data_IF_677493380927
#
_entry.id   IF_677493380927
#
_cell.length_a   1.000
_cell.length_b   1.000
_cell.length_c   1.000
_cell.angle_alpha   90.00
_cell.angle_beta   90.00
_cell.angle_gamma   90.00
#
_symmetry.space_group_name_H-M   'P 1'
#
loop_
_entity.id
_entity.type
_entity.pdbx_description
1 polymer ?
#
# COMPACT_ATOMS: atom_id res chain seq x y z
N UNK A 1 -10.99 -8.96 17.71
CA UNK A 1 -10.02 -8.46 17.92
C UNK A 1 -8.61 -9.44 17.31
N UNK A 2 -8.73 -10.80 16.95
CA UNK A 2 -7.56 -11.30 16.58
C UNK A 2 -8.02 -11.03 14.44
N UNK A 3 -9.47 -10.95 14.47
CA UNK A 3 -9.57 -10.88 13.15
C UNK A 3 -9.40 -9.83 12.54
N UNK A 4 -9.17 -8.36 12.60
CA UNK A 4 -8.64 -7.13 12.27
C UNK A 4 -7.49 -6.74 12.01
N UNK A 5 -6.55 -7.62 12.97
CA UNK A 5 -5.21 -7.97 12.25
C UNK A 5 -4.81 -8.87 11.73
N UNK A 6 -5.65 -9.69 11.37
CA UNK A 6 -5.22 -10.66 10.15
C UNK A 6 -5.51 -10.19 8.97
N UNK A 7 -6.46 -9.33 8.91
CA UNK A 7 -7.31 -8.32 7.51
C UNK A 7 -6.29 -7.78 7.35
N UNK A 8 -6.11 -6.61 8.26
CA UNK A 8 -4.65 -5.82 8.34
C UNK A 8 -3.77 -6.71 7.53
N UNK A 9 -3.11 -7.25 7.97
CA UNK A 9 -1.55 -8.08 7.36
C UNK A 9 -1.95 -8.64 5.93
N UNK A 10 -3.29 -9.18 5.71
CA UNK A 10 -3.36 -9.70 4.44
C UNK A 10 -3.84 -8.37 3.08
N UNK A 11 -3.97 -7.45 3.78
CA UNK A 11 -3.87 -6.18 3.06
C UNK A 11 -2.05 -5.72 2.96
N UNK A 12 -1.63 -5.86 3.66
CA UNK A 12 -0.10 -5.27 3.89
C UNK A 12 0.83 -6.35 2.78
N UNK A 13 0.20 -7.34 3.05
CA UNK A 13 0.95 -9.19 2.18
C UNK A 13 0.70 -8.29 0.79
N UNK A 14 -0.93 -7.98 0.29
CA UNK A 14 -1.17 -7.83 -1.00
C UNK A 14 -0.32 -6.80 -1.21
N UNK A 15 -0.71 -5.28 -0.72
CA UNK A 15 0.12 -4.59 -1.28
C UNK A 15 1.79 -5.11 -1.91
N UNK A 16 2.56 -5.71 -0.70
CA UNK A 16 3.64 -5.66 -0.59
C UNK A 16 4.24 -6.63 -2.37
N UNK A 17 2.83 -7.31 -2.45
CA UNK A 17 3.07 -8.22 -3.89
C UNK A 17 2.66 -7.54 -5.04
N UNK A 18 1.75 -6.61 -5.28
CA UNK A 18 1.46 -6.04 -6.05
C UNK A 18 2.20 -5.15 -6.75
N UNK A 19 2.94 -4.14 -5.69
CA UNK A 19 4.26 -3.33 -6.02
C UNK A 19 5.31 -3.47 -7.24
N UNK A 20 5.98 -4.97 -6.81
CA UNK A 20 7.02 -5.92 -7.79
C UNK A 20 6.07 -6.53 -8.63
N UNK A 21 4.92 -7.02 -8.76
CA UNK A 21 4.10 -7.51 -9.94
C UNK A 21 4.02 -6.10 -11.15
N UNK A 22 3.55 -4.76 -10.41
CA UNK A 22 3.13 -3.62 -11.27
C UNK A 22 4.51 -3.47 -11.76
N UNK A 23 5.41 -3.15 -11.18
CA UNK A 23 6.93 -3.05 -11.73
C UNK A 23 7.37 -4.01 -12.61
N UNK A 24 7.47 -5.21 -12.66
CA UNK A 24 7.61 -6.45 -13.80
C UNK A 24 6.83 -5.60 -14.75
N UNK A 25 5.34 -5.81 -14.60
CA UNK A 25 4.46 -5.59 -15.74
C UNK A 25 5.14 -4.25 -16.66
N UNK A 26 5.37 -3.41 -15.73
CA UNK A 26 5.42 -1.89 -16.14
C UNK A 26 6.77 -2.21 -17.22
N UNK A 27 7.79 -3.24 -16.91
CA UNK A 27 9.49 -2.90 -17.34
C UNK A 27 9.04 -4.05 -18.94
N UNK A 28 8.15 -5.14 -18.42
CA UNK A 28 7.93 -6.16 -19.28
C UNK A 28 7.08 -5.05 -20.70
N UNK A 29 5.93 -4.33 -20.01
CA UNK A 29 5.02 -3.96 -20.97
C UNK A 29 5.65 -2.57 -21.77
N UNK A 30 6.52 -2.07 -21.07
CA UNK A 30 8.14 -1.21 -21.85
C UNK A 30 8.67 -1.55 -22.64
N UNK A 31 9.37 -2.84 -22.67
CA UNK A 31 10.46 -3.77 -23.01
C UNK A 31 10.14 -3.94 -24.98
N UNK A 32 8.56 -4.89 -24.47
CA UNK A 32 7.94 -5.19 -25.38
C UNK A 32 6.64 -4.70 -26.46
N UNK A 33 6.90 -3.38 -26.06
CA UNK A 33 5.96 -2.18 -26.55
C UNK A 33 4.52 -2.80 -26.65
N UNK A 34 4.27 -3.86 -25.23
CA UNK A 34 3.09 -3.95 -25.16
C UNK A 34 1.51 -3.70 -24.23
N UNK A 35 0.77 -3.04 -25.02
CA UNK A 35 -0.13 -2.06 -24.71
C UNK A 35 -0.63 -2.71 -23.34
N UNK A 36 -1.09 -3.94 -24.14
CA UNK A 36 -2.33 -4.76 -22.44
C UNK A 36 -1.71 -4.67 -21.33
N UNK A 37 -0.36 -5.17 -21.18
CA UNK A 37 0.52 -5.25 -20.49
C UNK A 37 0.43 -4.03 -19.57
N UNK A 38 0.64 -2.50 -20.12
CA UNK A 38 1.05 -1.73 -19.37
C UNK A 38 -0.44 -1.32 -19.25
N UNK A 39 -1.67 -1.57 -19.84
CA UNK A 39 -2.95 -1.57 -19.06
C UNK A 39 -3.22 -2.17 -17.88
N UNK A 40 -2.97 -3.35 -17.50
CA UNK A 40 -2.76 -4.29 -16.86
C UNK A 40 -2.00 -3.22 -15.45
N UNK A 41 -0.89 -3.19 -15.69
CA UNK A 41 0.29 -2.73 -14.91
C UNK A 41 -0.51 -0.70 -14.48
N UNK A 42 -1.11 -0.40 -15.20
CA UNK A 42 -1.98 0.46 -14.55
C UNK A 42 -3.22 0.20 -13.76
N UNK A 43 -4.12 -0.56 -14.22
CA UNK A 43 -4.84 -0.97 -13.14
C UNK A 43 -4.43 -1.17 -12.01
N UNK A 44 -3.87 -2.26 -11.83
CA UNK A 44 -2.86 -2.64 -10.68
C UNK A 44 -2.53 -1.49 -9.85
N UNK A 45 -2.00 -0.93 -10.43
CA UNK A 45 -1.56 0.60 -10.04
C UNK A 45 -2.21 1.44 -9.21
N UNK A 46 -3.40 1.13 -9.78
CA UNK A 46 -5.08 1.72 -9.24
C UNK A 46 -5.01 1.35 -7.73
N UNK A 47 -5.26 -0.11 -8.22
CA UNK A 47 -5.98 -1.10 -7.17
C UNK A 47 -4.60 -0.64 -5.81
N UNK A 48 -3.58 -0.73 -6.05
CA UNK A 48 -3.12 -0.61 -5.04
C UNK A 48 -2.73 0.77 -4.44
N UNK A 49 -3.02 1.91 -4.96
CA UNK A 49 -3.07 3.07 -4.44
C UNK A 49 -4.32 3.22 -3.35
N UNK A 50 -5.67 2.50 -4.10
CA UNK A 50 -6.81 2.52 -2.91
C UNK A 50 -6.78 1.29 -2.05
N UNK A 51 -6.22 0.11 -1.76
CA UNK A 51 -5.77 -0.48 -1.35
C UNK A 51 -4.73 0.41 0.11
N UNK A 52 -4.09 1.34 -0.52
CA UNK A 52 -3.45 2.12 0.48
C UNK A 52 -3.75 3.35 1.47
N UNK A 53 -4.86 4.32 0.51
CA UNK A 53 -5.73 4.58 1.25
C UNK A 53 -6.91 4.44 2.21
N UNK A 54 -6.87 2.98 1.98
CA UNK A 54 -8.17 2.37 2.52
C UNK A 54 -7.55 1.83 4.30
N UNK A 55 -6.10 1.57 4.01
CA UNK A 55 -5.20 1.06 4.65
C UNK A 55 -4.21 2.39 5.84
N UNK A 56 -4.33 3.39 4.99
CA UNK A 56 -3.75 4.55 6.01
C UNK A 56 -5.09 5.03 6.25
N UNK A 57 -6.65 5.26 5.95
CA UNK A 57 -7.57 6.05 6.38
C UNK A 57 -8.18 4.60 8.06
N UNK A 58 -8.00 3.41 7.94
CA UNK A 58 -8.26 2.77 8.81
C UNK A 58 -7.31 2.94 9.80
N UNK A 59 -6.01 3.11 9.43
CA UNK A 59 -4.98 3.20 10.80
C UNK A 59 -4.82 3.93 11.35
N UNK A 60 -5.52 5.64 10.97
CA UNK A 60 -6.08 7.23 11.40
C UNK A 60 -7.27 6.96 12.42
N UNK A 61 -8.04 6.18 11.35
CA UNK A 61 -9.38 5.53 12.50
C UNK A 61 -8.78 5.59 13.67
N UNK A 62 -8.16 4.42 13.50
CA UNK A 62 -8.02 3.22 14.97
C UNK A 62 -6.54 4.38 16.06
N UNK A 63 -6.34 4.97 15.25
CA UNK A 63 -5.10 6.17 16.25
C UNK A 63 -5.54 7.10 16.83
N UNK A 64 -6.88 7.55 16.11
CA UNK A 64 -7.98 8.56 17.00
C UNK A 64 -8.81 7.78 18.05
N UNK A 65 -9.40 6.77 17.71
CA UNK A 65 -9.97 6.16 18.67
C UNK A 65 -9.51 5.69 19.64
N UNK A 66 -7.69 5.19 19.41
CA UNK A 66 -7.42 4.81 20.60
C UNK A 66 -6.87 5.75 21.82
N UNK A 67 -8.08 5.58 22.79
CA UNK A 67 -7.51 5.93 23.88
C UNK A 67 -6.50 5.34 24.63
N UNK A 68 -5.07 5.81 25.03
CA UNK A 68 -3.94 5.41 25.83
C UNK A 68 -4.27 5.32 27.21
N UNK A 69 -4.11 3.71 27.64
CA UNK A 69 -4.48 4.03 29.27
C UNK A 69 -3.80 4.74 29.99
N UNK A 70 -4.15 5.14 31.12
CA UNK A 70 -3.59 6.26 31.73
C UNK A 70 -2.36 5.41 32.45
N UNK A 71 -0.68 5.95 32.11
CA UNK A 71 0.48 5.36 32.63
C UNK A 71 0.74 4.61 31.51
N UNK A 72 0.82 3.92 30.51
CA UNK A 72 1.12 3.05 29.66
C UNK A 72 1.46 4.13 28.30
N UNK A 73 2.60 4.19 28.10
CA UNK A 73 3.15 5.04 26.93
C UNK A 73 3.47 4.15 25.92
N UNK A 74 2.76 3.92 24.63
CA UNK A 74 2.57 2.68 23.51
C UNK A 74 4.02 2.46 23.10
N UNK A 75 5.02 3.19 23.46
CA UNK A 75 6.67 3.06 22.75
C UNK A 75 7.50 2.56 24.20
N UNK A 76 6.72 2.19 25.24
CA UNK A 76 7.47 1.50 26.18
C UNK A 76 7.02 0.12 25.95
N UNK A 77 6.10 -0.39 25.72
CA UNK A 77 5.32 -1.94 25.56
C UNK A 77 5.63 -2.76 24.24
N UNK A 78 6.40 -3.28 23.79
CA UNK A 78 6.43 -4.01 22.73
C UNK A 78 5.10 -4.91 22.25
N UNK A 79 4.39 -5.01 22.86
CA UNK A 79 3.30 -5.96 23.08
C UNK A 79 1.97 -4.90 22.82
N UNK A 80 1.93 -3.76 23.31
CA UNK A 80 0.97 -2.61 22.78
C UNK A 80 1.27 -2.24 21.36
N UNK A 81 2.52 -1.57 21.10
CA UNK A 81 2.80 -1.36 19.78
C UNK A 81 2.37 -2.29 18.94
N UNK A 82 1.88 -3.38 19.04
CA UNK A 82 1.83 -4.39 17.83
C UNK A 82 0.16 -4.40 17.98
N UNK A 83 -0.64 -3.88 19.25
CA UNK A 83 -2.25 -3.36 19.29
C UNK A 83 -2.43 -2.17 18.22
N UNK A 84 -1.11 -0.99 18.92
CA UNK A 84 -1.70 0.24 18.07
C UNK A 84 -0.88 0.39 17.15
N UNK A 85 -1.98 1.07 15.68
CA UNK A 85 -1.69 1.63 14.09
C UNK A 85 -0.70 1.79 13.72
N UNK A 86 0.01 2.79 14.79
CA UNK A 86 1.38 3.62 15.05
C UNK A 86 2.30 3.01 13.55
N UNK A 87 2.75 1.65 13.78
CA UNK A 87 3.54 1.21 13.30
C UNK A 87 3.37 1.19 11.18
N UNK A 88 1.89 1.11 10.75
CA UNK A 88 1.14 0.41 9.71
C UNK A 88 1.16 2.06 9.02
N UNK A 89 1.28 2.98 9.51
CA UNK A 89 0.89 4.53 8.79
C UNK A 89 1.97 5.18 7.98
N UNK A 90 3.43 4.57 8.29
CA UNK A 90 4.50 4.83 7.23
C UNK A 90 4.14 3.36 6.44
N UNK A 91 4.19 2.62 6.39
CA UNK A 91 3.73 1.89 5.27
C UNK A 91 2.95 1.69 4.15
N UNK A 92 1.81 2.12 4.76
CA UNK A 92 0.56 2.87 3.64
C UNK A 92 0.68 3.89 2.77
N UNK A 93 1.63 4.88 3.68
CA UNK A 93 2.07 5.89 2.64
C UNK A 93 2.67 5.64 1.98
N UNK A 94 4.14 5.31 1.83
CA UNK A 94 5.59 4.15 1.46
C UNK A 94 4.74 3.58 0.07
N UNK A 95 3.69 2.73 0.23
CA UNK A 95 2.91 2.15 -1.03
C UNK A 95 2.17 2.83 -1.60
N UNK A 96 1.39 3.73 -1.33
CA UNK A 96 1.16 5.04 -2.02
C UNK A 96 1.83 5.64 -2.94
N UNK A 97 2.85 5.97 -2.35
CA UNK A 97 3.59 6.77 -3.14
C UNK A 97 4.52 5.98 -3.95
N UNK A 98 4.81 4.43 -3.80
CA UNK A 98 4.96 3.64 -4.80
C UNK A 98 4.25 3.48 -5.77
N UNK A 99 2.77 3.25 -5.80
CA UNK A 99 1.80 2.83 -6.48
C UNK A 99 1.33 4.01 -7.18
N UNK A 100 1.82 5.05 -7.07
CA UNK A 100 1.56 7.05 -7.86
C UNK A 100 2.84 6.75 -8.56
N UNK A 101 4.10 6.92 -8.38
CA UNK A 101 5.13 6.32 -9.14
C UNK A 101 4.95 5.69 -10.25
N UNK A 102 4.55 4.10 -10.10
CA UNK A 102 4.22 3.44 -11.02
C UNK A 102 2.78 3.95 -11.90
N UNK A 103 2.35 4.73 -11.49
CA UNK A 103 0.93 4.74 -12.25
C UNK A 103 1.61 5.96 -13.13
N UNK A 104 2.33 6.71 -12.65
CA UNK A 104 2.81 8.12 -13.52
C UNK A 104 4.06 7.60 -14.47
N UNK A 105 5.02 6.35 -14.12
CA UNK A 105 5.89 5.95 -15.04
C UNK A 105 4.76 4.74 -15.92
N UNK A 106 3.85 4.51 -15.91
CA UNK A 106 3.35 3.48 -16.99
C UNK A 106 2.78 4.07 -17.76
N UNK A 107 2.11 5.54 -17.11
CA UNK A 107 1.29 6.68 -18.57
C UNK A 107 2.61 7.31 -19.10
N UNK A 108 3.76 7.51 -18.94
CA UNK A 108 4.72 8.07 -19.58
C UNK A 108 5.24 7.14 -20.40
N UNK A 109 5.23 6.09 -20.02
CA UNK A 109 5.50 4.42 -20.77
C UNK A 109 4.68 4.62 -22.03
N UNK A 110 3.42 4.65 -21.74
CA UNK A 110 2.18 4.55 -23.03
C UNK A 110 2.71 5.39 -23.43
N UNK A 111 2.74 6.60 -23.38
CA UNK A 111 2.45 7.85 -23.85
C UNK A 111 4.00 7.59 -25.51
N UNK A 112 4.88 6.87 -24.70
CA UNK A 112 6.27 7.03 -25.47
C UNK A 112 6.17 5.93 -26.58
N UNK A 113 4.67 4.74 -26.23
CA UNK A 113 4.59 4.15 -27.48
C UNK A 113 3.50 4.30 -28.80
N UNK A 114 2.91 5.82 -28.77
CA UNK A 114 1.76 6.23 -29.33
C UNK A 114 0.31 5.73 -29.03
#
# INVERSE_FOLDING_TARGET
>A
MPDDQELANLVLMWMLVLLPFTLAAMLIGRSRGNRPVLMLARVVSVVTIVLAIGYDVAAAVCLILAEPPPGHQPWNDPALATKYPYFYLPIGIGAFLAGLGLLVGVVRARHRLG
#
